data_IF_040923412876
#
_entry.id   IF_040923412876
#
_cell.length_a   1.000
_cell.length_b   1.000
_cell.length_c   1.000
_cell.angle_alpha   90.00
_cell.angle_beta   90.00
_cell.angle_gamma   90.00
#
_symmetry.space_group_name_H-M   'P 1'
#
loop_
_entity.id
_entity.type
_entity.pdbx_description
1 polymer ?
#
# COMPACT_ATOMS: atom_id res chain seq x y z
N UNK A 1 1.63 45.90 6.03
CA UNK A 1 1.68 44.88 6.54
C UNK A 1 1.21 44.44 8.02
N UNK A 2 1.32 43.59 8.20
CA UNK A 2 -0.07 43.09 9.81
C UNK A 2 1.09 42.77 10.40
N UNK A 3 0.98 43.23 12.02
CA UNK A 3 1.32 43.24 12.80
C UNK A 3 1.41 42.04 13.36
N UNK A 4 2.93 41.56 13.22
CA UNK A 4 3.12 39.87 13.99
C UNK A 4 2.71 39.97 15.19
N UNK A 5 2.59 41.03 16.08
CA UNK A 5 1.99 40.91 17.73
C UNK A 5 0.77 40.77 17.37
N UNK A 6 -0.03 41.09 16.66
CA UNK A 6 -1.47 40.72 16.66
C UNK A 6 -1.80 39.62 16.00
N UNK A 7 -0.90 38.79 15.03
CA UNK A 7 -1.36 37.43 15.12
C UNK A 7 -1.76 36.22 15.62
N UNK A 8 -3.27 35.76 15.59
CA UNK A 8 -2.98 34.51 16.24
C UNK A 8 -2.25 33.75 15.81
N UNK A 9 -1.17 32.81 16.73
CA UNK A 9 -0.36 32.01 15.88
C UNK A 9 -1.16 30.48 16.15
N UNK A 10 -2.37 30.32 17.10
CA UNK A 10 -3.08 29.28 17.52
C UNK A 10 -4.02 29.09 16.05
N UNK A 11 -4.42 30.08 15.63
CA UNK A 11 -5.62 29.84 14.80
C UNK A 11 -4.60 29.73 13.39
N UNK A 12 -3.46 30.16 12.96
CA UNK A 12 -2.61 29.96 11.99
C UNK A 12 -2.57 27.88 12.17
N UNK A 13 -1.84 28.10 13.40
CA UNK A 13 -1.32 26.30 13.39
C UNK A 13 -2.66 25.69 13.61
N UNK A 14 -4.52 25.75 13.62
CA UNK A 14 -5.46 24.92 13.17
C UNK A 14 -5.55 25.18 11.52
N UNK A 15 -5.15 26.25 11.04
CA UNK A 15 -5.75 26.33 9.85
C UNK A 15 -4.77 25.33 9.31
N UNK A 16 -3.21 25.27 9.51
CA UNK A 16 -2.15 24.59 8.82
C UNK A 16 -2.47 23.15 9.14
N UNK A 17 -2.85 22.49 10.32
CA UNK A 17 -3.78 21.23 11.10
C UNK A 17 -5.43 20.66 10.32
N UNK A 18 -5.54 21.71 9.46
CA UNK A 18 -6.77 21.09 8.54
C UNK A 18 -6.12 20.45 7.00
N UNK A 19 -5.02 21.11 6.79
CA UNK A 19 -4.27 19.87 6.20
C UNK A 19 -4.55 18.44 5.80
N UNK A 20 -4.65 17.88 5.39
CA UNK A 20 -4.97 16.33 5.29
C UNK A 20 -3.55 15.71 5.65
N UNK A 21 -2.39 16.52 4.88
CA UNK A 21 -1.20 15.58 4.70
C UNK A 21 -0.02 16.39 5.88
N UNK A 22 -0.40 17.32 6.50
CA UNK A 22 -0.10 17.72 7.82
C UNK A 22 0.14 16.86 9.01
N UNK A 23 0.84 16.15 9.80
CA UNK A 23 1.03 15.76 11.18
C UNK A 23 1.10 16.61 12.24
N UNK A 24 1.76 17.13 11.93
CA UNK A 24 1.81 18.30 12.88
C UNK A 24 2.81 19.58 12.41
N UNK A 25 2.05 20.42 12.99
CA UNK A 25 2.67 22.03 13.26
C UNK A 25 2.87 22.85 14.43
N UNK A 26 4.43 23.27 14.11
CA UNK A 26 4.78 23.99 15.73
C UNK A 26 4.81 25.84 14.82
N UNK A 27 3.66 26.53 15.02
CA UNK A 27 4.10 28.23 15.29
C UNK A 27 4.68 28.65 16.16
N UNK A 28 5.97 29.37 15.94
CA UNK A 28 6.54 30.29 17.16
C UNK A 28 7.00 31.47 16.54
N UNK A 29 6.75 32.91 17.26
CA UNK A 29 7.23 34.24 17.10
C UNK A 29 8.28 34.03 17.96
N UNK A 30 9.30 34.56 16.80
CA UNK A 30 10.91 34.94 17.15
C UNK A 30 10.87 36.91 16.75
N UNK A 31 10.91 37.37 17.95
CA UNK A 31 11.14 38.72 17.77
C UNK A 31 12.55 39.10 17.23
N UNK A 32 12.69 40.27 16.47
CA UNK A 32 11.58 41.45 16.23
C UNK A 32 10.36 41.16 15.18
N UNK A 33 10.10 40.46 13.96
CA UNK A 33 9.57 40.40 13.12
C UNK A 33 9.41 38.99 12.28
N UNK A 34 9.61 37.56 12.78
CA UNK A 34 9.77 36.32 12.40
C UNK A 34 9.08 35.76 12.39
N UNK A 35 8.18 35.16 11.92
CA UNK A 35 7.39 33.91 12.43
C UNK A 35 7.78 32.60 12.27
N UNK A 36 8.43 31.88 12.31
CA UNK A 36 9.06 30.20 12.33
C UNK A 36 7.76 29.02 11.96
N UNK A 37 7.41 28.62 11.19
CA UNK A 37 6.36 27.29 11.01
C UNK A 37 7.28 26.36 11.40
N UNK A 38 7.17 25.13 11.82
CA UNK A 38 8.18 23.87 11.61
C UNK A 38 6.66 22.97 11.34
N UNK A 39 6.78 22.24 10.14
CA UNK A 39 5.46 21.36 9.79
C UNK A 39 6.01 19.92 9.87
N UNK A 40 5.51 18.58 10.48
CA UNK A 40 5.86 17.82 10.16
C UNK A 40 4.74 16.85 8.78
N UNK A 41 4.71 16.89 7.95
CA UNK A 41 4.43 15.60 7.11
C UNK A 41 4.08 13.95 7.30
N UNK A 42 2.52 13.84 6.87
CA UNK A 42 1.95 12.27 7.10
C UNK A 42 2.87 11.66 6.21
N UNK A 43 3.45 10.34 6.64
CA UNK A 43 4.10 9.56 5.41
C UNK A 43 2.60 8.45 5.17
N UNK A 44 2.67 8.53 3.82
CA UNK A 44 1.60 7.61 3.20
C UNK A 44 2.37 6.11 3.34
N UNK A 45 1.41 5.33 4.06
CA UNK A 45 2.25 3.51 4.03
C UNK A 45 1.40 2.50 2.98
N UNK A 46 0.09 2.66 2.56
CA UNK A 46 -0.81 1.82 2.10
C UNK A 46 -2.06 3.12 0.79
N UNK A 47 -2.43 2.24 0.69
CA UNK A 47 -3.77 3.12 -0.42
C UNK A 47 -5.12 2.55 -0.54
N UNK A 48 -6.25 3.46 -0.27
CA UNK A 48 -7.62 2.28 -0.32
C UNK A 48 -8.34 3.31 -1.49
N UNK A 49 -9.48 2.77 -2.16
CA UNK A 49 -10.82 3.76 -2.99
C UNK A 49 -11.12 3.82 -2.26
N UNK A 50 -11.97 5.07 -2.55
CA UNK A 50 -13.12 5.56 -1.70
C UNK A 50 -14.09 6.27 -2.83
N UNK A 51 -14.97 6.99 -1.86
CA UNK A 51 -15.68 7.76 -2.97
C UNK A 51 -15.75 9.53 -2.43
N UNK A 52 -15.37 10.58 -3.50
CA UNK A 52 -15.08 11.78 -3.31
C UNK A 52 -16.29 12.58 -3.86
N UNK A 53 -16.87 13.99 -3.19
CA UNK A 53 -18.05 14.54 -3.96
C UNK A 53 -17.25 14.90 -4.93
N UNK A 54 -18.51 15.48 -6.13
CA UNK A 54 -17.80 15.39 -7.56
C UNK A 54 -18.05 17.50 -7.25
N UNK A 55 -17.15 18.08 -7.02
CA UNK A 55 -17.02 19.55 -6.63
C UNK A 55 -18.14 20.21 -7.69
N UNK A 56 -19.20 20.87 -7.78
CA UNK A 56 -20.07 21.63 -8.34
C UNK A 56 -21.29 20.85 -8.84
N UNK A 57 -21.17 19.24 -8.89
CA UNK A 57 -22.07 18.86 -9.63
C UNK A 57 -22.49 17.74 -8.69
N UNK A 58 -24.28 17.01 -8.86
CA UNK A 58 -24.48 16.80 -7.82
C UNK A 58 -23.82 14.68 -8.00
N UNK A 59 -23.23 14.19 -7.36
CA UNK A 59 -22.11 12.88 -7.35
C UNK A 59 -20.91 12.87 -6.94
N UNK A 60 -20.68 11.70 -6.98
CA UNK A 60 -19.55 11.52 -6.08
C UNK A 60 -19.20 10.43 -7.06
N UNK A 61 -17.19 10.81 -7.27
CA UNK A 61 -16.69 9.39 -8.27
C UNK A 61 -15.59 8.45 -7.40
N UNK A 62 -15.29 7.70 -7.84
CA UNK A 62 -14.08 6.76 -7.42
C UNK A 62 -13.11 7.62 -7.46
N UNK A 63 -11.89 7.52 -6.32
CA UNK A 63 -10.50 8.09 -5.89
C UNK A 63 -10.06 7.07 -5.22
N UNK A 64 -8.85 6.76 -5.20
CA UNK A 64 -7.36 6.75 -4.58
C UNK A 64 -7.45 7.45 -3.40
N UNK A 65 -7.24 6.79 -2.27
CA UNK A 65 -7.12 7.63 -1.16
C UNK A 65 -5.41 7.03 -0.45
N UNK A 66 -4.82 8.06 0.22
CA UNK A 66 -3.39 7.35 0.85
C UNK A 66 -3.81 7.43 1.93
N UNK A 67 -3.40 6.53 2.47
CA UNK A 67 -3.23 6.37 4.33
C UNK A 67 -2.20 6.38 5.01
N UNK A 68 -1.84 6.99 6.17
CA UNK A 68 -1.09 7.12 7.11
C UNK A 68 -0.73 5.55 8.25
N UNK A 69 0.15 6.02 8.43
CA UNK A 69 0.31 4.47 9.70
C UNK A 69 -0.96 4.37 10.70
N UNK A 70 -1.26 5.74 10.85
CA UNK A 70 -2.61 5.81 12.13
C UNK A 70 -4.28 5.77 11.17
N UNK A 71 -4.31 5.47 9.70
CA UNK A 71 -5.14 5.28 8.83
C UNK A 71 -5.97 6.53 8.57
N UNK A 72 -5.27 7.49 8.86
CA UNK A 72 -5.53 9.08 7.90
C UNK A 72 -5.81 9.21 6.56
N UNK A 73 -7.01 9.03 6.08
CA UNK A 73 -7.24 9.51 4.65
C UNK A 73 -6.74 10.62 4.02
N UNK A 74 -5.53 10.79 2.82
CA UNK A 74 -5.36 12.23 2.41
C UNK A 74 -5.43 11.76 1.04
N UNK A 75 -5.97 12.48 -0.10
CA UNK A 75 -6.45 12.46 -1.65
C UNK A 75 -4.67 12.96 -1.54
N UNK A 76 -4.56 12.56 -3.04
CA UNK A 76 -3.67 12.61 -4.28
C UNK A 76 -3.20 14.70 -4.02
N UNK A 77 -2.23 14.60 -3.89
CA UNK A 77 -1.38 15.98 -3.85
C UNK A 77 -2.02 16.88 -5.59
N UNK A 78 -3.08 17.78 -5.41
CA UNK A 78 -3.61 18.15 -6.57
C UNK A 78 -2.33 19.19 -7.85
N UNK A 79 -1.11 19.47 -6.55
CA UNK A 79 -0.28 20.33 -7.48
C UNK A 79 1.04 19.52 -7.08
N UNK A 80 2.05 19.05 -8.03
CA UNK A 80 2.84 18.51 -8.31
C UNK A 80 3.99 19.35 -7.20
N UNK A 81 4.10 20.58 -6.53
CA UNK A 81 4.63 21.10 -5.03
C UNK A 81 4.59 20.66 -4.33
N UNK A 82 3.86 19.69 -4.05
CA UNK A 82 3.93 18.97 -2.63
C UNK A 82 4.53 17.66 -2.96
N UNK A 83 5.99 17.66 -3.28
CA UNK A 83 6.83 16.25 -3.01
C UNK A 83 6.32 15.56 -2.19
N UNK A 84 5.66 14.13 -2.77
CA UNK A 84 5.94 13.44 -2.14
C UNK A 84 7.31 13.06 -1.35
N UNK A 85 7.33 12.58 -0.04
CA UNK A 85 8.27 12.56 0.39
C UNK A 85 9.44 12.00 0.05
N UNK A 86 10.39 12.42 0.36
CA UNK A 86 11.49 11.61 -1.15
C UNK A 86 11.96 10.40 -1.33
N UNK A 87 12.07 10.03 -2.36
CA UNK A 87 11.82 7.93 -2.00
C UNK A 87 10.66 7.42 -2.16
N UNK A 88 9.30 8.09 -1.64
CA UNK A 88 7.85 7.43 -1.41
C UNK A 88 7.75 7.03 -2.98
N UNK A 89 7.51 5.67 -3.26
CA UNK A 89 7.26 5.19 -4.45
C UNK A 89 5.43 5.20 -4.43
N UNK A 90 4.60 6.25 -4.34
CA UNK A 90 3.48 6.35 -4.03
C UNK A 90 2.96 4.91 -4.86
N UNK A 91 3.32 4.92 -6.27
CA UNK A 91 2.43 3.79 -6.98
C UNK A 91 2.57 2.19 -6.57
N UNK A 92 3.64 2.16 -5.45
CA UNK A 92 4.48 0.82 -5.24
C UNK A 92 3.40 0.16 -3.59
N UNK A 93 2.54 1.61 -3.10
CA UNK A 93 2.02 1.26 -1.98
C UNK A 93 0.91 0.23 -2.72
N UNK A 94 0.77 -0.99 -0.91
CA UNK A 94 -0.22 -1.79 -1.23
C UNK A 94 -1.25 -1.23 -1.07
N UNK A 95 -2.81 -1.96 -1.93
CA UNK A 95 -3.71 -1.47 -1.25
C UNK A 95 -4.63 -2.23 -0.30
N UNK A 96 -5.42 -1.25 0.42
CA UNK A 96 -6.59 -2.04 1.22
C UNK A 96 -7.72 -2.21 1.05
N UNK A 97 -8.20 -3.14 0.82
CA UNK A 97 -9.70 -3.72 0.11
C UNK A 97 -10.41 -3.84 2.01
N UNK A 98 -11.99 -4.10 1.06
CA UNK A 98 -12.69 -4.96 2.11
C UNK A 98 -13.25 -3.76 3.24
N UNK A 99 -12.89 -2.71 2.97
CA UNK A 99 -14.05 -1.93 3.75
C UNK A 99 -14.98 -0.89 2.85
N UNK A 100 -15.77 -0.29 3.26
CA UNK A 100 -16.64 0.36 2.49
C UNK A 100 -16.29 1.91 2.18
N UNK A 101 -16.47 1.75 0.70
CA UNK A 101 -15.53 3.37 0.29
C UNK A 101 -16.26 4.55 0.58
N UNK A 102 -17.42 4.76 0.82
CA UNK A 102 -18.72 5.36 1.88
C UNK A 102 -18.07 5.99 3.03
N UNK A 103 -17.38 5.24 3.89
CA UNK A 103 -16.50 5.42 4.85
C UNK A 103 -15.71 6.24 5.02
N UNK A 104 -15.01 5.93 4.16
CA UNK A 104 -13.67 6.85 3.63
C UNK A 104 -13.99 8.52 3.45
N UNK A 105 -13.53 9.45 4.13
CA UNK A 105 -13.13 11.05 4.47
C UNK A 105 -11.94 11.73 4.18
N UNK A 106 -11.48 12.15 3.71
CA UNK A 106 -10.28 13.25 3.34
C UNK A 106 -10.04 13.87 5.09
N UNK A 107 -9.12 13.74 5.49
CA UNK A 107 -8.20 13.81 6.36
C UNK A 107 -8.86 13.52 7.98
N UNK A 108 -9.66 12.15 7.49
CA UNK A 108 -10.21 11.31 9.29
C UNK A 108 -9.61 10.26 8.83
N UNK A 109 -9.64 9.57 10.00
CA UNK A 109 -8.94 8.51 10.55
C UNK A 109 -10.31 7.42 10.18
N UNK A 110 -10.03 6.23 9.17
CA UNK A 110 -10.48 5.26 8.76
C UNK A 110 -10.03 4.11 10.45
N UNK A 111 -11.48 4.06 11.14
CA UNK A 111 -11.39 3.44 12.60
C UNK A 111 -11.64 1.65 12.20
N UNK A 112 -11.28 1.16 12.41
CA UNK A 112 -11.59 -0.13 12.40
C UNK A 112 -10.40 -1.29 13.15
N UNK A 113 -10.59 -2.33 14.04
CA UNK A 113 -9.39 -3.19 14.58
C UNK A 113 -9.15 -3.72 12.99
N UNK A 114 -9.41 -4.33 12.58
CA UNK A 114 -9.33 -4.92 11.12
C UNK A 114 -8.27 -3.86 10.08
N UNK A 115 -8.45 -2.55 10.60
CA UNK A 115 -7.89 -1.77 9.46
C UNK A 115 -6.55 -1.06 9.85
N UNK A 116 -6.81 -1.28 11.89
CA UNK A 116 -5.19 -1.18 12.81
C UNK A 116 -4.17 -2.01 12.23
N UNK A 117 -4.84 -3.58 12.16
CA UNK A 117 -4.11 -4.42 12.19
C UNK A 117 -3.65 -4.62 10.74
N UNK A 118 -4.28 -3.95 9.64
CA UNK A 118 -3.74 -3.72 8.20
C UNK A 118 -2.29 -2.79 8.33
N UNK A 119 -2.88 -2.10 8.90
CA UNK A 119 -1.48 -0.63 8.85
C UNK A 119 -0.20 -1.03 9.52
N UNK A 120 -1.01 -2.27 10.66
CA UNK A 120 0.58 -2.63 11.62
C UNK A 120 1.08 -3.69 10.45
N UNK A 121 0.66 -4.75 9.96
CA UNK A 121 1.01 -5.22 8.93
C UNK A 121 1.69 -4.76 8.18
N UNK A 122 1.49 -3.95 7.23
CA UNK A 122 2.36 -3.14 6.29
C UNK A 122 3.39 -2.39 6.80
N UNK A 123 3.77 -1.87 8.03
CA UNK A 123 4.76 -1.02 8.71
C UNK A 123 6.12 -2.56 9.02
N UNK A 124 4.94 -3.66 9.77
CA UNK A 124 6.15 -4.24 10.16
C UNK A 124 6.60 -5.17 9.09
N UNK A 125 5.55 -5.38 7.75
CA UNK A 125 6.29 -6.21 6.50
C UNK A 125 7.96 -5.16 6.17
N UNK A 126 7.30 -3.91 5.87
CA UNK A 126 8.78 -3.13 5.39
C UNK A 126 9.82 -3.44 6.35
N UNK A 127 10.37 -3.70 7.62
CA UNK A 127 10.95 -4.31 8.08
C UNK A 127 11.45 -5.70 8.64
N UNK A 128 10.35 -6.69 8.11
CA UNK A 128 10.37 -8.14 7.49
C UNK A 128 11.52 -8.47 7.24
N UNK A 129 11.79 -10.48 7.32
CA UNK A 129 12.75 -10.80 6.55
C UNK A 129 12.31 -10.92 5.23
N UNK A 130 11.36 -10.58 4.74
CA UNK A 130 10.18 -11.13 3.53
C UNK A 130 10.46 -9.70 3.04
N UNK A 131 10.64 -8.36 3.06
CA UNK A 131 10.47 -7.14 2.66
C UNK A 131 11.72 -7.63 1.75
N UNK A 132 11.97 -6.86 0.41
CA UNK A 132 12.66 -7.00 -1.09
C UNK A 132 12.75 -8.13 -1.66
N UNK A 133 12.22 -9.37 -0.57
CA UNK A 133 11.94 -10.72 -1.53
C UNK A 133 10.18 -10.60 -2.57
N UNK A 134 9.16 -10.19 -1.73
CA UNK A 134 7.83 -10.28 -2.62
C UNK A 134 7.46 -8.71 -2.35
N UNK A 135 6.81 -8.34 -3.04
CA UNK A 135 6.03 -6.80 -3.07
C UNK A 135 4.60 -7.00 -3.32
N UNK A 136 4.02 -6.15 -1.59
CA UNK A 136 2.76 -6.73 -1.41
C UNK A 136 1.69 -5.73 -2.27
N UNK A 137 0.77 -6.40 -2.49
CA UNK A 137 -0.11 -5.73 -3.63
C UNK A 137 -1.37 -5.74 -2.80
N UNK A 138 -2.04 -6.14 -2.28
CA UNK A 138 -3.62 -6.08 -2.09
C UNK A 138 -3.75 -6.81 -0.07
N UNK A 139 -3.95 -6.19 0.25
CA UNK A 139 -4.58 -6.44 2.08
C UNK A 139 -6.06 -6.34 2.08
N UNK A 140 -6.78 -7.54 2.44
CA UNK A 140 -8.35 -7.83 1.97
C UNK A 140 -8.70 -7.92 3.64
N UNK A 141 -9.65 -6.70 3.87
CA UNK A 141 -10.02 -7.06 5.33
C UNK A 141 -11.52 -7.66 5.19
N UNK A 142 -12.43 -8.27 4.12
CA UNK A 142 -13.45 -8.75 3.78
C UNK A 142 -13.54 -9.88 4.75
N UNK A 143 -12.65 -10.92 5.45
CA UNK A 143 -13.05 -11.96 5.86
C UNK A 143 -12.49 -11.27 7.20
N UNK A 144 -13.80 -11.61 8.18
CA UNK A 144 -13.42 -11.16 9.77
C UNK A 144 -12.48 -12.00 10.40
N UNK A 145 -11.25 -11.09 11.58
CA UNK A 145 -10.52 -11.61 12.20
C UNK A 145 -9.22 -12.54 11.46
N UNK A 146 -9.31 -12.37 10.43
CA UNK A 146 -7.99 -12.75 9.43
C UNK A 146 -8.27 -11.12 8.70
N UNK A 147 -6.77 -11.43 8.12
CA UNK A 147 -5.66 -10.14 6.60
C UNK A 147 -5.33 -11.08 5.75
N UNK A 148 -6.33 -10.99 4.70
CA UNK A 148 -5.79 -11.37 3.27
C UNK A 148 -4.76 -11.04 2.57
N UNK A 149 -3.56 -11.42 2.43
CA UNK A 149 -2.43 -10.76 1.84
C UNK A 149 -2.49 -10.88 0.60
N UNK A 150 -2.61 -10.45 -0.84
CA UNK A 150 -1.90 -10.55 -2.22
C UNK A 150 -0.76 -9.98 -2.47
N UNK A 151 0.17 -10.87 -2.89
CA UNK A 151 1.87 -10.39 -3.31
C UNK A 151 1.57 -10.18 -5.20
N UNK A 152 2.73 -8.94 -5.50
CA UNK A 152 2.22 -9.15 -6.77
C UNK A 152 2.76 -10.42 -7.80
N UNK A 153 3.48 -11.43 -6.33
CA UNK A 153 4.28 -12.57 -7.21
C UNK A 153 3.10 -13.55 -7.25
N UNK A 154 1.98 -13.14 -7.04
CA UNK A 154 0.56 -14.07 -6.99
C UNK A 154 0.29 -15.19 -6.30
N UNK A 155 1.22 -14.69 -4.87
CA UNK A 155 0.98 -15.32 -3.54
C UNK A 155 0.11 -15.08 -2.74
N UNK A 156 -0.78 -15.81 -2.26
CA UNK A 156 -2.01 -15.66 -1.10
C UNK A 156 -1.68 -15.61 0.34
N UNK A 157 -1.61 -15.18 1.06
CA UNK A 157 -1.34 -14.96 2.50
C UNK A 157 -2.19 -14.68 3.41
N UNK A 158 -2.59 -15.77 4.26
CA UNK A 158 -3.23 -15.49 5.89
C UNK A 158 -2.73 -14.83 7.01
N UNK A 159 -3.49 -14.21 7.37
CA UNK A 159 -2.71 -13.25 8.85
C UNK A 159 -3.70 -13.36 9.76
N UNK A 160 -3.04 -13.74 10.71
CA UNK A 160 -4.18 -13.48 12.17
C UNK A 160 -4.04 -11.66 12.23
N UNK A 161 -4.73 -11.33 12.56
CA UNK A 161 -4.71 -10.03 13.44
C UNK A 161 -3.35 -9.27 14.07
N UNK A 162 -2.67 -9.96 14.91
CA UNK A 162 -1.75 -9.77 15.69
C UNK A 162 -0.14 -10.42 15.71
N UNK A 163 0.45 -10.13 15.86
CA UNK A 163 1.99 -11.32 16.06
C UNK A 163 2.65 -11.58 14.73
N UNK A 164 2.61 -10.34 13.90
CA UNK A 164 3.17 -10.41 12.81
C UNK A 164 4.55 -10.67 12.41
N UNK A 165 5.60 -10.28 13.78
CA UNK A 165 6.46 -10.85 13.77
C UNK A 165 7.18 -11.53 13.31
N UNK A 166 6.41 -12.84 14.34
CA UNK A 166 5.94 -14.11 14.11
C UNK A 166 6.14 -14.87 13.13
N UNK A 167 4.86 -14.57 12.43
CA UNK A 167 3.89 -14.66 11.04
C UNK A 167 5.19 -14.73 9.99
N UNK A 168 5.64 -13.56 10.01
CA UNK A 168 6.60 -13.06 8.82
C UNK A 168 7.73 -13.89 8.75
N UNK A 169 8.78 -14.47 10.16
CA UNK A 169 9.54 -15.19 10.30
C UNK A 169 8.78 -16.62 9.89
N UNK A 170 7.90 -17.18 10.15
CA UNK A 170 7.54 -18.80 9.82
C UNK A 170 7.33 -18.42 7.99
N UNK A 171 6.57 -16.85 7.06
CA UNK A 171 6.63 -17.15 5.78
C UNK A 171 7.84 -17.12 5.56
N UNK A 172 8.68 -16.49 5.90
CA UNK A 172 10.66 -16.90 5.53
C UNK A 172 10.84 -18.19 5.80
N UNK A 173 10.97 -18.61 6.26
CA UNK A 173 11.03 -20.10 6.40
C UNK A 173 10.78 -21.22 5.55
N UNK A 174 8.95 -20.96 5.20
CA UNK A 174 8.69 -21.91 4.31
C UNK A 174 8.74 -21.25 2.85
N UNK A 175 8.76 -19.96 2.91
CA UNK A 175 9.52 -19.42 1.62
C UNK A 175 11.10 -19.93 1.13
N UNK A 176 12.37 -20.02 1.95
CA UNK A 176 13.05 -20.59 2.00
C UNK A 176 13.34 -21.93 1.41
N UNK A 177 12.75 -22.85 2.27
CA UNK A 177 12.45 -24.13 2.14
C UNK A 177 11.77 -24.58 0.33
N UNK A 178 10.82 -23.89 -0.05
CA UNK A 178 9.84 -23.91 -0.89
C UNK A 178 11.13 -23.70 -2.00
N UNK A 179 12.14 -22.82 -2.24
CA UNK A 179 13.07 -22.00 -3.31
C UNK A 179 14.00 -23.43 -3.45
N UNK A 180 14.70 -23.96 -2.02
CA UNK A 180 15.27 -25.32 -2.31
C UNK A 180 14.49 -26.72 -3.11
N UNK A 181 13.05 -26.25 -2.85
CA UNK A 181 12.86 -27.57 -3.54
C UNK A 181 12.52 -27.12 -5.23
N UNK A 182 12.62 -25.92 -5.20
CA UNK A 182 12.29 -25.11 -6.73
C UNK A 182 10.90 -25.10 -7.15
N UNK A 183 10.21 -25.11 -5.56
CA UNK A 183 8.53 -24.72 -5.66
C UNK A 183 8.24 -22.96 -5.40
N UNK A 184 7.22 -23.06 -5.52
CA UNK A 184 6.33 -21.59 -4.84
C UNK A 184 5.16 -21.72 -4.57
N UNK A 185 5.36 -20.99 -3.77
CA UNK A 185 3.85 -20.89 -2.41
C UNK A 185 2.84 -20.23 -3.39
N UNK A 186 1.72 -21.52 -3.45
CA UNK A 186 0.16 -20.76 -4.13
C UNK A 186 -0.46 -19.92 -3.00
N UNK A 187 -0.85 -20.71 -1.97
CA UNK A 187 -1.50 -20.15 -0.59
C UNK A 187 -0.94 -20.42 0.51
N UNK A 188 -1.00 -19.34 1.46
CA UNK A 188 -0.45 -19.88 2.85
C UNK A 188 -1.04 -19.12 3.96
N UNK A 189 -1.66 -20.09 5.16
CA UNK A 189 -2.28 -19.82 5.96
C UNK A 189 -1.46 -19.32 7.42
N UNK A 190 -0.94 -18.20 7.85
CA UNK A 190 -0.20 -18.39 9.33
C UNK A 190 -1.32 -17.68 9.84
N UNK A 191 -2.30 -17.76 10.33
CA UNK A 191 -3.32 -17.34 11.55
C UNK A 191 -3.56 -18.42 12.21
N UNK A 192 -3.46 -19.51 11.46
CA UNK A 192 -2.75 -20.91 12.76
C UNK A 192 -1.85 -20.91 13.40
N UNK A 193 -1.77 -21.21 14.45
CA UNK A 193 -0.23 -21.59 15.27
C UNK A 193 0.38 -22.31 14.83
N UNK A 194 -0.06 -23.63 14.69
CA UNK A 194 -0.08 -25.26 14.35
C UNK A 194 -0.60 -26.04 13.15
N UNK A 195 0.90 -26.23 12.33
CA UNK A 195 0.63 -26.91 11.32
C UNK A 195 -0.17 -26.25 10.02
N UNK A 196 0.88 -25.06 9.59
CA UNK A 196 0.54 -24.06 9.01
C UNK A 196 -0.02 -24.55 7.53
N UNK A 197 -1.16 -24.59 6.93
CA UNK A 197 -1.55 -24.78 5.68
C UNK A 197 -0.75 -23.82 4.39
N UNK A 198 -0.38 -24.81 3.35
CA UNK A 198 0.31 -24.16 2.46
C UNK A 198 -0.32 -25.15 1.21
N UNK A 199 -0.13 -24.07 -0.12
CA UNK A 199 -0.46 -25.05 -1.37
C UNK A 199 0.48 -24.27 -2.12
N UNK A 200 1.21 -25.43 -2.84
CA UNK A 200 1.99 -24.90 -3.86
C UNK A 200 1.88 -24.09 -5.54
N UNK A 201 2.70 -23.32 -6.05
CA UNK A 201 1.80 -23.24 -7.70
C UNK A 201 2.21 -24.54 -8.45
N UNK A 202 1.09 -25.12 -8.91
CA UNK A 202 1.35 -25.69 -10.47
C UNK A 202 2.36 -25.08 -11.20
N UNK A 203 3.44 -25.67 -11.22
CA UNK A 203 4.39 -25.43 -12.25
C UNK A 203 3.57 -25.47 -13.70
N UNK A 204 2.63 -24.75 -14.48
CA UNK A 204 2.32 -25.26 -15.33
C UNK A 204 3.20 -25.63 -16.60
N UNK A 205 3.13 -26.91 -16.97
CA UNK A 205 4.24 -27.54 -17.85
C UNK A 205 4.40 -26.38 -18.65
N UNK A 206 5.42 -26.14 -19.49
CA UNK A 206 5.80 -25.72 -20.70
C UNK A 206 5.60 -26.32 -21.65
N UNK A 207 4.92 -25.38 -22.39
CA UNK A 207 4.13 -25.61 -23.54
C UNK A 207 5.41 -25.69 -24.53
N UNK A 208 6.00 -26.92 -25.32
CA UNK A 208 7.04 -26.70 -25.87
C UNK A 208 7.27 -25.76 -27.06
N UNK A 209 7.88 -25.03 -27.46
CA UNK A 209 7.75 -23.86 -28.35
C UNK A 209 7.52 -24.57 -29.81
N UNK A 210 6.19 -24.66 -30.30
CA UNK A 210 5.63 -24.96 -31.70
C UNK A 210 7.40 -24.73 -32.19
N UNK A 211 7.87 -25.95 -32.71
CA UNK A 211 9.21 -25.61 -33.72
C UNK A 211 8.59 -24.67 -35.01
N UNK A 212 8.57 -24.02 -35.11
CA UNK A 212 8.75 -23.11 -36.40
C UNK A 212 9.53 -23.85 -37.52
N UNK A 213 8.01 -24.41 -37.97
CA UNK A 213 8.73 -25.13 -39.55
C UNK A 213 8.91 -24.46 -40.69
N UNK A 214 10.10 -24.40 -40.68
CA UNK A 214 10.82 -23.81 -41.83
C UNK A 214 9.98 -24.50 -43.44
N UNK A 215 9.67 -23.64 -44.24
CA UNK A 215 8.96 -23.40 -45.41
C UNK A 215 9.67 -24.27 -46.65
N UNK A 216 9.30 -25.59 -46.75
CA UNK A 216 10.31 -26.32 -47.83
C UNK A 216 10.12 -25.28 -48.97
N UNK A 217 11.85 -24.88 -49.68
CA UNK A 217 12.54 -24.55 -50.72
C UNK A 217 11.92 -25.68 -51.49
N UNK A 218 10.88 -25.37 -52.80
CA UNK A 218 10.44 -26.17 -53.72
C UNK A 218 11.30 -25.64 -54.97
N UNK A 219 12.52 -26.55 -55.65
CA UNK A 219 13.12 -26.07 -56.51
C UNK A 219 12.68 -26.95 -57.66
N UNK A 220 11.75 -26.46 -58.55
CA UNK A 220 11.08 -26.39 -59.68
C UNK A 220 12.53 -26.26 -60.90
N UNK A 221 13.32 -27.10 -60.94
CA UNK A 221 14.15 -27.24 -62.71
C UNK A 221 13.10 -27.25 -63.43
N UNK A 222 13.40 -26.06 -64.23
CA UNK A 222 12.88 -26.26 -65.95
C UNK A 222 13.89 -26.51 -66.62
N UNK A 223 13.84 -27.31 -67.27
CA UNK A 223 14.49 -27.93 -68.51
C UNK A 223 13.52 -27.71 -69.48
N UNK A 224 14.13 -26.50 -70.72
CA UNK A 224 14.19 -26.39 -71.94
C UNK A 224 14.46 -25.28 -72.47
#
# INVERSE_FOLDING_TARGET
GENLLALDLAQVQRDLELQPWIEHVAVERLLPGTLRIRVSERKPIARIVGFEPSGGKAGFHLTTFFLDREGHAMLPPKNSHVSAPEGARLDRLPYVSGVSGTEIRTGRRVKSLQMDSALQLVEEFARSPMSGLVDLDVVDLSLPGVLVVKTRQKNEITFALDGFDRQMRHWRLIHDLALREGRQVATLDLSVSNNVPARWQEQEPERPSAAVSRPAVDYRRKHV
#
